data_IF_397796416877
#
_entry.id   IF_397796416877
#
_cell.length_a   1.000
_cell.length_b   1.000
_cell.length_c   1.000
_cell.angle_alpha   90.00
_cell.angle_beta   90.00
_cell.angle_gamma   90.00
#
_symmetry.space_group_name_H-M   'P 1'
#
loop_
_entity.id
_entity.type
_entity.pdbx_description
1 polymer ?
#
# COMPACT_ATOMS: atom_id res chain seq x y z
N UNK A 1 -7.22 -27.21 5.25
CA UNK A 1 -7.21 -28.40 4.64
C UNK A 1 -5.65 -27.44 4.65
N UNK A 2 -4.62 -28.09 4.47
CA UNK A 2 -2.71 -27.03 4.73
C UNK A 2 -2.25 -26.85 3.26
N UNK A 3 -1.91 -25.81 2.72
CA UNK A 3 -1.33 -25.73 1.42
C UNK A 3 -0.96 -27.14 0.57
N UNK A 4 -0.56 -27.57 -0.25
CA UNK A 4 -0.07 -28.59 -0.76
C UNK A 4 0.89 -28.48 -1.99
N UNK A 5 2.08 -27.84 -0.50
CA UNK A 5 3.28 -27.02 -1.23
C UNK A 5 4.46 -26.87 -0.12
N UNK A 6 5.62 -26.98 -0.16
CA UNK A 6 6.23 -27.11 0.57
C UNK A 6 6.92 -25.60 0.25
N UNK A 7 6.38 -24.63 1.14
CA UNK A 7 7.21 -22.61 0.79
C UNK A 7 8.08 -23.25 1.04
N UNK A 8 9.37 -22.51 0.11
CA UNK A 8 10.98 -22.51 0.46
C UNK A 8 11.30 -21.57 1.34
N UNK A 9 10.69 -20.68 1.48
CA UNK A 9 10.87 -19.03 2.08
C UNK A 9 9.53 -18.94 3.21
N UNK A 10 8.89 -19.57 3.38
CA UNK A 10 7.62 -19.19 4.54
C UNK A 10 8.05 -20.32 5.48
N UNK A 11 7.32 -19.52 6.64
CA UNK A 11 7.63 -20.40 8.26
C UNK A 11 6.13 -21.53 7.81
N UNK A 12 6.41 -22.43 8.66
CA UNK A 12 5.41 -23.56 8.88
C UNK A 12 4.51 -22.83 10.01
N UNK A 13 3.03 -22.69 10.41
CA UNK A 13 1.90 -22.93 9.34
C UNK A 13 2.16 -22.16 8.09
N UNK A 14 1.68 -22.17 6.45
CA UNK A 14 2.02 -21.30 5.83
C UNK A 14 0.84 -19.73 6.19
N UNK A 15 1.62 -19.01 6.47
CA UNK A 15 0.88 -18.07 6.91
C UNK A 15 0.79 -16.53 5.75
N UNK A 16 -0.99 -15.94 5.25
CA UNK A 16 -0.58 -14.75 4.87
C UNK A 16 -0.97 -13.64 6.11
N UNK A 17 -0.28 -12.54 5.44
CA UNK A 17 -0.21 -11.00 6.85
C UNK A 17 -0.62 -10.46 5.52
N UNK A 18 -2.11 -9.92 6.00
CA UNK A 18 -2.82 -8.72 5.12
C UNK A 18 -1.95 -7.48 5.48
N UNK A 19 -1.59 -6.59 4.36
CA UNK A 19 -1.44 -4.95 4.79
C UNK A 19 -2.21 -4.54 4.15
N UNK A 20 -3.62 -3.80 4.70
CA UNK A 20 -4.19 -3.28 4.24
C UNK A 20 -3.76 -1.79 4.20
N UNK A 21 -4.03 -0.59 2.94
CA UNK A 21 -3.63 0.57 2.93
C UNK A 21 -4.21 1.05 2.44
N UNK A 22 -5.50 1.47 2.29
CA UNK A 22 -6.29 2.37 1.78
C UNK A 22 -5.44 3.68 1.15
N UNK A 23 -4.89 4.03 0.31
CA UNK A 23 -4.07 5.06 -0.35
C UNK A 23 -4.60 5.48 -1.53
N UNK A 24 -4.71 6.51 -2.00
CA UNK A 24 -4.90 7.72 -3.22
C UNK A 24 -3.49 8.54 -3.00
N UNK A 25 -2.85 9.06 -2.50
CA UNK A 25 -2.30 10.47 -2.22
C UNK A 25 -1.00 9.59 -3.55
N UNK A 26 -0.85 8.99 -4.31
CA UNK A 26 0.22 8.88 -5.39
C UNK A 26 -0.53 9.55 -6.57
N UNK A 27 -1.54 10.06 -6.82
CA UNK A 27 -2.79 9.96 -7.98
C UNK A 27 -3.32 10.98 -7.44
N UNK A 28 -4.34 11.54 -8.74
CA UNK A 28 -5.66 12.50 -8.56
C UNK A 28 -6.65 11.94 -8.25
N UNK A 29 -6.95 10.36 -8.33
CA UNK A 29 -8.28 10.34 -8.27
C UNK A 29 -8.79 9.84 -7.00
N UNK A 30 -9.96 9.58 -6.01
CA UNK A 30 -10.54 9.35 -5.11
C UNK A 30 -10.71 7.91 -5.45
N UNK A 31 -11.06 7.15 -4.91
CA UNK A 31 -11.77 5.41 -4.97
C UNK A 31 -10.99 4.54 -4.37
N UNK A 32 -9.40 4.48 -5.08
CA UNK A 32 -8.73 3.21 -4.85
C UNK A 32 -8.69 3.07 -3.55
N UNK A 33 -8.24 3.88 -2.25
CA UNK A 33 -8.20 4.10 -0.97
C UNK A 33 -9.72 3.32 -0.63
N UNK A 34 -10.78 2.75 -1.49
CA UNK A 34 -11.69 1.82 -0.80
C UNK A 34 -11.37 0.15 -1.49
N UNK A 35 -10.77 0.40 -2.16
CA UNK A 35 -10.37 -1.18 -2.43
C UNK A 35 -9.86 -1.82 -1.32
N UNK A 36 -9.18 -1.78 -0.50
CA UNK A 36 -9.08 -2.83 0.65
C UNK A 36 -10.15 -3.29 1.49
N UNK A 37 -10.75 -2.10 1.97
CA UNK A 37 -12.26 -2.76 2.51
C UNK A 37 -13.14 -3.56 1.40
N UNK A 38 -13.59 -3.24 0.35
CA UNK A 38 -14.39 -3.78 -0.59
C UNK A 38 -13.68 -5.11 -0.72
N UNK A 39 -12.09 -5.78 -0.77
CA UNK A 39 -11.93 -7.07 -1.00
C UNK A 39 -11.99 -7.95 0.19
N UNK A 40 -11.48 -7.53 1.05
CA UNK A 40 -12.20 -8.20 2.28
C UNK A 40 -13.44 -8.33 2.92
N UNK A 41 -14.52 -7.49 2.30
CA UNK A 41 -15.99 -7.56 2.45
C UNK A 41 -16.28 -8.83 1.80
N UNK A 42 -15.83 -8.67 0.20
CA UNK A 42 -15.74 -9.66 -0.69
C UNK A 42 -15.70 -11.15 -0.23
N UNK A 43 -14.91 -11.22 0.90
CA UNK A 43 -14.76 -12.70 1.44
C UNK A 43 -13.18 -13.24 1.30
N UNK A 44 -12.21 -12.13 1.24
CA UNK A 44 -10.67 -12.52 0.55
C UNK A 44 -10.31 -13.49 2.01
N UNK A 45 -10.70 -13.01 3.44
CA UNK A 45 -9.91 -13.73 4.17
C UNK A 45 -10.30 -15.47 4.08
N UNK A 46 -11.57 -15.13 4.26
CA UNK A 46 -12.61 -16.53 3.95
C UNK A 46 -12.40 -17.41 2.35
N UNK A 47 -11.80 -16.60 1.80
CA UNK A 47 -11.36 -17.76 0.42
C UNK A 47 -9.56 -18.06 0.66
N UNK A 48 -8.99 -16.91 1.32
CA UNK A 48 -7.42 -17.48 1.45
C UNK A 48 -7.44 -18.51 2.84
N UNK A 49 -8.49 -18.64 3.75
CA UNK A 49 -8.61 -19.84 4.46
C UNK A 49 -9.14 -21.02 4.60
N UNK A 50 -10.05 -21.20 3.24
CA UNK A 50 -10.37 -21.86 2.40
C UNK A 50 -9.22 -22.57 1.78
N UNK A 51 -8.43 -22.21 1.02
CA UNK A 51 -7.35 -22.86 0.55
C UNK A 51 -6.23 -23.32 1.39
N UNK A 52 -6.46 -23.11 2.63
CA UNK A 52 -5.67 -23.36 4.06
C UNK A 52 -4.65 -22.73 4.41
N UNK A 53 -4.51 -21.47 3.98
CA UNK A 53 -3.60 -20.03 4.78
C UNK A 53 -3.98 -20.08 5.86
N UNK A 54 -3.08 -20.16 6.96
CA UNK A 54 -3.41 -18.73 8.35
C UNK A 54 -3.10 -17.80 7.37
N UNK A 55 -4.60 -17.08 8.42
CA UNK A 55 -4.50 -15.27 7.63
C UNK A 55 -4.21 -14.65 8.94
N UNK A 56 -3.23 -13.72 8.62
CA UNK A 56 -3.26 -12.74 9.84
C UNK A 56 -4.06 -11.07 9.36
N UNK A 57 -5.14 -10.72 9.77
CA UNK A 57 -5.33 -9.30 9.27
C UNK A 57 -5.47 -8.75 10.54
N UNK A 58 -5.10 -7.80 10.63
CA UNK A 58 -5.63 -6.45 11.81
C UNK A 58 -6.69 -5.33 10.80
N UNK A 59 -7.33 -5.51 11.33
CA UNK A 59 -8.51 -4.49 10.75
C UNK A 59 -7.42 -2.69 10.36
N UNK A 60 -7.52 -2.49 8.43
CA UNK A 60 -6.75 -1.44 8.07
C UNK A 60 -6.10 -0.46 9.36
N UNK A 61 -4.37 -0.75 9.47
CA UNK A 61 -3.89 -0.03 10.23
C UNK A 61 -3.86 1.43 10.15
N UNK A 62 -4.17 2.07 10.87
CA UNK A 62 -4.66 3.41 10.35
C UNK A 62 -3.09 4.17 10.39
N UNK A 63 -3.26 4.57 9.01
CA UNK A 63 -2.50 5.89 8.91
C UNK A 63 -2.85 7.18 9.23
N UNK A 64 -3.91 7.35 9.92
CA UNK A 64 -4.34 8.66 10.27
C UNK A 64 -3.51 9.64 11.08
N UNK A 65 -2.35 8.81 11.85
CA UNK A 65 -0.97 9.70 12.61
C UNK A 65 -0.21 9.92 11.58
N UNK A 66 -0.11 9.72 10.83
CA UNK A 66 0.03 10.48 9.55
C UNK A 66 0.64 11.84 8.83
N UNK A 67 1.08 12.81 9.78
CA UNK A 67 1.20 14.50 9.56
C UNK A 67 0.55 14.91 8.04
N UNK A 68 0.50 14.32 6.71
CA UNK A 68 0.26 14.74 5.99
C UNK A 68 -1.09 13.89 5.26
N UNK A 69 -1.37 12.94 6.37
CA UNK A 69 -2.54 11.80 6.05
C UNK A 69 -3.75 12.87 5.90
N UNK A 70 -4.65 13.59 4.67
CA UNK A 70 -5.65 14.12 4.99
C UNK A 70 -6.59 12.53 5.43
N UNK A 71 -7.43 13.52 6.78
CA UNK A 71 -8.01 12.67 7.85
C UNK A 71 -9.75 12.75 7.44
N UNK A 72 -11.02 12.51 6.69
CA UNK A 72 -12.10 13.05 6.72
C UNK A 72 -12.20 13.32 8.58
N UNK A 73 -13.10 14.46 8.16
CA UNK A 73 -13.73 15.18 9.80
C UNK A 73 -14.60 13.92 10.78
N UNK A 74 -15.20 13.36 9.52
CA UNK A 74 -16.27 12.29 10.58
C UNK A 74 -15.39 10.43 10.83
N UNK A 75 -14.39 10.56 10.39
CA UNK A 75 -13.87 9.28 10.83
C UNK A 75 -13.36 9.21 12.03
N UNK A 76 -14.48 9.12 12.99
CA UNK A 76 -14.23 8.40 13.86
C UNK A 76 -15.23 7.40 13.55
N UNK A 77 -13.64 6.60 12.98
CA UNK A 77 -13.94 5.07 12.67
C UNK A 77 -14.10 4.28 14.32
N UNK A 78 -15.31 4.00 14.74
CA UNK A 78 -15.81 3.30 16.02
C UNK A 78 -16.09 1.83 15.53
N UNK A 79 -14.74 1.27 15.86
CA UNK A 79 -14.97 0.34 16.18
C UNK A 79 -16.49 -0.59 17.00
N UNK A 80 -17.12 -1.18 16.19
CA UNK A 80 -18.37 -2.06 16.99
C UNK A 80 -17.80 -3.48 16.52
N UNK A 81 -17.21 -4.31 16.99
CA UNK A 81 -17.42 -5.63 16.94
C UNK A 81 -18.59 -5.91 17.26
N UNK A 82 -19.09 -6.89 16.31
CA UNK A 82 -20.56 -7.31 16.51
C UNK A 82 -21.36 -7.10 15.23
N UNK A 83 -21.36 -6.39 14.29
CA UNK A 83 -22.13 -6.38 13.25
C UNK A 83 -22.53 -7.30 12.57
N UNK A 84 -23.35 -8.04 11.87
CA UNK A 84 -23.94 -9.05 10.61
C UNK A 84 -23.24 -8.34 9.58
N UNK A 85 -23.01 -9.14 8.42
CA UNK A 85 -22.60 -8.93 7.17
C UNK A 85 -24.22 -7.93 6.41
N UNK A 86 -23.57 -7.15 6.17
CA UNK A 86 -24.73 -6.16 5.09
C UNK A 86 -24.47 -6.47 4.09
N UNK A 87 -25.69 -6.86 3.50
CA UNK A 87 -25.88 -7.63 2.01
C UNK A 87 -25.41 -6.71 1.40
N UNK A 88 -24.64 -6.79 -0.24
CA UNK A 88 -23.99 -6.05 -1.12
C UNK A 88 -25.01 -5.26 -1.86
N UNK A 89 -26.59 -5.37 -1.33
CA UNK A 89 -27.58 -4.50 -2.49
C UNK A 89 -27.92 -3.44 -1.67
N UNK A 90 -27.84 -3.25 -0.55
CA UNK A 90 -28.21 -2.07 0.07
C UNK A 90 -27.12 -0.83 0.77
N UNK A 91 -26.48 -0.22 -0.21
CA UNK A 91 -25.67 0.84 0.33
C UNK A 91 -26.66 2.28 0.36
N UNK A 92 -27.22 2.82 1.36
CA UNK A 92 -27.78 4.06 1.43
C UNK A 92 -27.50 4.89 0.31
N UNK A 93 -27.58 5.65 -0.81
CA UNK A 93 -27.23 6.58 -1.34
C UNK A 93 -26.91 7.92 -0.63
N UNK A 94 -25.63 8.45 -0.89
CA UNK A 94 -25.51 9.51 0.09
C UNK A 94 -26.27 10.79 0.17
N UNK A 95 -27.25 10.63 0.32
CA UNK A 95 -28.58 11.84 -0.05
C UNK A 95 -27.62 13.30 0.66
N UNK A 96 -27.31 14.64 -0.15
CA UNK A 96 -26.75 15.66 -0.27
C UNK A 96 -25.27 15.36 -0.29
N UNK A 97 -24.54 16.20 -0.89
CA UNK A 97 -23.44 16.27 -0.85
C UNK A 97 -23.09 17.48 0.00
N UNK A 98 -22.52 16.44 1.25
CA UNK A 98 -21.46 17.30 2.22
C UNK A 98 -19.85 16.37 1.87
N UNK A 99 -19.09 17.15 1.12
CA UNK A 99 -17.80 16.69 1.05
C UNK A 99 -17.11 16.59 2.15
N UNK A 100 -16.41 15.18 2.90
CA UNK A 100 -15.83 15.06 3.86
C UNK A 100 -14.53 16.30 3.99
N UNK A 101 -14.86 16.96 5.16
CA UNK A 101 -13.63 17.93 5.25
C UNK A 101 -12.36 16.94 5.90
N UNK A 102 -11.71 17.52 4.43
CA UNK A 102 -10.24 16.51 4.95
C UNK A 102 -9.33 17.52 5.47
N UNK A 103 -9.23 17.22 6.67
CA UNK A 103 -7.79 18.20 7.48
C UNK A 103 -6.62 17.31 7.48
N UNK A 104 -5.96 17.72 6.59
CA UNK A 104 -4.37 17.58 6.47
C UNK A 104 -3.85 18.52 7.37
N UNK A 105 -3.71 17.47 8.35
CA UNK A 105 -2.73 18.27 9.50
C UNK A 105 -1.41 18.98 9.33
N UNK A 106 -0.78 18.85 8.45
CA UNK A 106 0.20 19.83 7.60
C UNK A 106 0.76 19.68 6.21
N UNK A 107 0.65 21.17 5.62
CA UNK A 107 0.49 20.98 4.17
C UNK A 107 1.53 20.47 3.56
N UNK A 108 1.37 19.57 1.73
CA UNK A 108 2.47 18.83 1.56
C UNK A 108 2.63 19.85 0.22
N UNK A 109 3.58 20.79 -0.04
CA UNK A 109 3.97 21.70 -1.08
C UNK A 109 4.49 20.91 -2.29
N UNK A 110 4.53 20.94 -3.44
CA UNK A 110 5.35 19.89 -4.48
C UNK A 110 6.56 20.51 -4.18
N UNK A 111 7.17 19.05 -4.38
CA UNK A 111 8.88 19.29 -4.18
C UNK A 111 9.34 18.80 -5.87
N UNK A 112 9.53 20.16 -6.84
CA UNK A 112 9.49 19.78 -8.30
C UNK A 112 8.29 19.92 -9.19
N UNK A 113 8.20 18.83 -9.90
CA UNK A 113 7.37 17.80 -9.79
C UNK A 113 6.47 17.10 -9.38
N UNK A 114 7.00 16.64 -8.20
CA UNK A 114 6.27 16.19 -7.24
C UNK A 114 5.08 16.50 -6.51
N UNK A 115 3.74 15.69 -6.54
CA UNK A 115 2.62 16.04 -5.78
C UNK A 115 2.84 15.64 -4.90
N UNK A 116 2.25 15.72 -3.12
CA UNK A 116 2.15 15.57 -1.79
C UNK A 116 3.35 14.61 -1.63
N UNK A 117 4.48 14.78 -1.65
CA UNK A 117 5.82 14.13 -1.94
C UNK A 117 6.03 13.45 -0.31
N UNK A 118 5.61 14.26 0.46
CA UNK A 118 5.75 14.14 2.49
C UNK A 118 4.79 13.08 2.43
N UNK A 119 3.18 13.17 2.17
CA UNK A 119 2.28 12.27 2.11
C UNK A 119 3.19 11.27 1.85
N UNK A 120 3.09 10.91 0.32
CA UNK A 120 3.76 9.36 -0.52
C UNK A 120 4.99 8.71 0.52
N UNK A 121 5.53 9.57 0.67
CA UNK A 121 6.96 9.30 1.66
C UNK A 121 6.75 8.18 2.76
N UNK A 122 6.11 9.08 3.49
CA UNK A 122 5.56 8.88 4.91
C UNK A 122 4.64 7.73 4.78
N UNK A 123 3.69 7.08 4.08
CA UNK A 123 3.43 6.22 3.77
C UNK A 123 3.96 5.13 3.27
N UNK A 124 4.96 4.84 2.32
CA UNK A 124 5.28 4.46 1.49
C UNK A 124 6.71 3.78 2.52
N UNK A 125 6.75 4.36 2.94
CA UNK A 125 7.94 4.30 4.48
C UNK A 125 7.30 2.95 5.54
N UNK A 126 6.12 3.60 5.72
CA UNK A 126 5.14 2.71 6.85
C UNK A 126 5.05 1.04 6.23
N UNK A 127 4.55 1.50 5.12
CA UNK A 127 3.99 -0.19 4.14
C UNK A 127 5.70 -0.79 4.06
N UNK A 128 6.60 -0.30 3.92
CA UNK A 128 8.01 -1.04 3.52
C UNK A 128 8.07 -1.48 5.35
N UNK A 129 8.05 -0.85 6.28
CA UNK A 129 7.88 -1.70 7.97
C UNK A 129 7.31 -2.51 7.69
N UNK A 130 5.74 -2.79 7.51
CA UNK A 130 4.87 -3.51 7.58
C UNK A 130 5.27 -4.93 6.99
N UNK A 131 5.41 -4.70 6.07
CA UNK A 131 5.68 -5.74 4.96
C UNK A 131 7.16 -6.17 5.00
N UNK A 132 8.02 -5.41 5.17
CA UNK A 132 9.19 -6.38 6.30
C UNK A 132 9.03 -7.09 7.49
N UNK A 133 8.51 -6.35 8.68
CA UNK A 133 7.94 -7.28 9.64
C UNK A 133 7.30 -8.60 9.15
N UNK A 134 6.32 -8.64 8.03
CA UNK A 134 5.67 -9.63 7.91
C UNK A 134 6.43 -11.20 7.02
N UNK A 135 7.33 -10.25 6.29
CA UNK A 135 8.24 -11.02 5.54
C UNK A 135 9.33 -11.77 6.69
N UNK A 136 9.87 -11.06 7.52
CA UNK A 136 10.61 -11.61 8.69
C UNK A 136 10.22 -12.44 9.47
N UNK A 137 9.05 -12.73 9.80
CA UNK A 137 8.54 -13.46 10.47
C UNK A 137 8.29 -15.25 9.56
N UNK A 138 8.79 -15.26 7.96
CA UNK A 138 7.98 -15.34 7.27
C UNK A 138 7.14 -15.85 6.76
N UNK A 139 6.30 -15.10 6.79
CA UNK A 139 4.35 -14.91 6.36
C UNK A 139 4.97 -14.35 5.10
N UNK A 140 3.94 -14.95 4.02
CA UNK A 140 4.02 -14.06 3.37
C UNK A 140 3.30 -12.54 3.49
N UNK A 141 3.65 -11.46 2.49
CA UNK A 141 2.90 -10.01 2.98
C UNK A 141 1.82 -10.03 1.57
N UNK A 142 0.55 -10.03 2.13
CA UNK A 142 -0.17 -9.41 0.97
C UNK A 142 -0.67 -7.97 1.65
N UNK A 143 -0.53 -7.29 0.51
CA UNK A 143 -0.64 -5.89 0.63
C UNK A 143 -1.81 -4.99 0.06
N UNK A 144 -2.91 -5.37 0.22
CA UNK A 144 -4.00 -5.01 -0.69
C UNK A 144 -3.70 -2.61 -0.44
N UNK A 145 -3.17 -2.41 -1.75
CA UNK A 145 -3.44 -0.95 -1.88
C UNK A 145 -4.29 -0.34 -1.66
N UNK A 146 -4.25 1.26 -2.56
CA UNK A 146 -4.89 1.49 -3.24
C UNK A 146 -3.89 2.06 -4.72
N UNK A 147 -3.34 2.89 -4.80
CA UNK A 147 -2.73 3.17 -5.97
C UNK A 147 -1.14 2.88 -5.87
N UNK A 148 -0.41 2.84 -6.95
CA UNK A 148 0.75 1.93 -7.80
C UNK A 148 2.01 2.52 -6.41
N UNK A 149 1.95 3.36 -6.10
CA UNK A 149 3.12 4.16 -5.47
C UNK A 149 3.61 3.52 -4.02
N UNK A 150 2.85 2.82 -3.71
CA UNK A 150 3.02 1.95 -2.41
C UNK A 150 3.81 0.95 -2.78
N UNK A 151 3.99 0.50 -4.25
CA UNK A 151 5.39 -0.44 -4.62
C UNK A 151 6.76 -0.02 -3.84
N UNK A 152 6.94 1.04 -3.97
CA UNK A 152 7.90 1.76 -2.87
C UNK A 152 8.40 0.81 -1.88
N UNK A 153 7.31 1.06 -0.83
CA UNK A 153 7.06 0.43 0.31
C UNK A 153 6.75 -1.24 0.71
N UNK A 154 6.31 -1.81 -0.80
CA UNK A 154 5.56 -3.51 -0.83
C UNK A 154 7.11 -3.98 -1.21
N UNK A 155 8.14 -3.28 -2.13
CA UNK A 155 9.24 -3.94 -2.70
C UNK A 155 10.43 -3.33 -1.67
N UNK A 156 10.61 -3.00 -1.15
CA UNK A 156 11.74 -2.65 -0.21
C UNK A 156 11.39 -3.22 1.27
N UNK A 157 10.34 -3.21 1.47
CA UNK A 157 9.92 -4.47 2.77
C UNK A 157 10.36 -5.86 2.10
N UNK A 158 9.73 -6.58 1.07
CA UNK A 158 10.02 -7.77 0.95
C UNK A 158 11.64 -8.18 0.88
N UNK A 159 12.32 -7.08 0.21
CA UNK A 159 13.57 -7.18 -0.25
C UNK A 159 14.78 -6.92 0.83
N UNK A 160 14.26 -6.27 2.06
CA UNK A 160 15.13 -6.30 3.10
C UNK A 160 15.26 -7.95 3.92
N UNK A 161 14.02 -8.77 3.50
CA UNK A 161 14.49 -10.24 4.21
C UNK A 161 15.03 -11.07 2.43
N UNK A 162 14.45 -10.76 1.50
CA UNK A 162 14.55 -11.64 0.35
C UNK A 162 15.85 -10.29 -0.39
N UNK A 163 16.73 -10.63 -0.28
CA UNK A 163 17.16 -9.09 -1.54
C UNK A 163 17.57 -10.18 -2.89
N UNK A 164 17.69 -11.53 -2.84
CA UNK A 164 17.88 -11.81 -4.18
C UNK A 164 16.70 -12.38 -4.84
N UNK A 165 15.13 -11.56 -4.22
CA UNK A 165 13.83 -11.61 -4.65
C UNK A 165 14.11 -10.73 -6.22
N UNK A 166 13.24 -11.36 -7.18
CA UNK A 166 12.99 -10.81 -8.74
C UNK A 166 11.42 -9.90 -8.38
N UNK A 167 11.63 -9.12 -9.55
CA UNK A 167 9.68 -8.62 -9.37
C UNK A 167 9.16 -8.48 -10.30
N UNK A 168 7.72 -9.19 -10.62
CA UNK A 168 7.19 -9.52 -11.64
C UNK A 168 6.32 -8.26 -11.51
N UNK A 169 6.50 -7.03 -12.45
CA UNK A 169 5.52 -5.61 -12.75
C UNK A 169 4.42 -6.22 -13.93
N UNK A 170 2.79 -6.54 -13.35
CA UNK A 170 1.93 -6.58 -14.20
C UNK A 170 0.73 -5.57 -14.36
N UNK A 171 1.58 -4.35 -15.10
CA UNK A 171 0.95 -2.83 -15.49
C UNK A 171 0.44 -3.10 -16.47
N UNK A 172 -0.23 -1.79 -17.03
CA UNK A 172 -0.13 -1.27 -18.63
C UNK A 172 0.79 -0.47 -18.34
N UNK A 173 1.31 0.19 -17.50
CA UNK A 173 1.96 1.17 -17.21
C UNK A 173 3.33 0.44 -17.04
N UNK A 174 5.17 1.06 -17.16
CA UNK A 174 5.92 0.49 -16.39
C UNK A 174 6.01 1.16 -15.16
N UNK A 175 5.77 2.76 -14.59
CA UNK A 175 5.77 2.69 -13.46
C UNK A 175 7.44 3.82 -12.98
N UNK A 176 7.97 3.80 -14.17
CA UNK A 176 9.42 4.32 -14.07
C UNK A 176 9.64 5.96 -14.20
N UNK A 177 8.72 6.56 -14.41
CA UNK A 177 9.36 8.15 -14.43
C UNK A 177 10.12 8.42 -13.58
N UNK A 178 11.20 9.15 -13.37
CA UNK A 178 12.07 10.07 -12.53
C UNK A 178 10.82 11.16 -12.31
N UNK A 179 11.06 11.58 -10.99
CA UNK A 179 11.01 12.99 -10.77
C UNK A 179 10.70 14.03 -11.29
N UNK A 180 11.57 13.92 -12.02
CA UNK A 180 11.99 15.34 -13.75
C UNK A 180 11.77 14.74 -14.88
N UNK A 181 11.27 13.37 -15.35
CA UNK A 181 10.77 13.39 -16.65
C UNK A 181 9.06 13.13 -16.11
N UNK A 182 8.78 12.90 -15.11
CA UNK A 182 6.92 13.28 -15.16
C UNK A 182 6.33 14.34 -15.79
N UNK A 183 5.21 14.57 -16.36
CA UNK A 183 4.93 15.10 -16.74
C UNK A 183 3.41 15.58 -15.80
N UNK A 184 2.77 14.07 -14.94
CA UNK A 184 1.36 14.78 -14.82
C UNK A 184 2.09 15.26 -12.87
N UNK A 185 3.69 14.77 -12.80
CA UNK A 185 3.76 15.25 -11.29
C UNK A 185 3.12 14.00 -10.13
N UNK A 186 2.42 13.20 -10.99
CA UNK A 186 1.77 11.68 -10.00
C UNK A 186 2.68 10.64 -9.61
N UNK A 187 2.95 10.51 -7.91
CA UNK A 187 4.10 9.70 -7.78
C UNK A 187 3.73 7.99 -8.23
N UNK A 188 2.55 7.46 -8.27
CA UNK A 188 2.12 6.43 -8.49
C UNK A 188 2.67 5.73 -10.01
N UNK A 189 3.03 6.59 -10.56
CA UNK A 189 3.95 6.20 -12.26
C UNK A 189 5.46 6.48 -12.02
N UNK A 190 6.16 6.74 -10.67
CA UNK A 190 7.22 7.14 -10.77
C UNK A 190 8.05 5.55 -9.62
N UNK A 191 7.48 4.62 -9.32
CA UNK A 191 7.74 4.13 -8.15
C UNK A 191 9.35 3.02 -8.55
N UNK A 192 9.06 2.49 -9.83
CA UNK A 192 9.98 1.80 -10.10
C UNK A 192 11.38 2.27 -10.53
N UNK A 193 11.36 3.61 -10.65
CA UNK A 193 12.64 4.63 -10.85
C UNK A 193 13.19 5.07 -9.34
N UNK A 194 12.23 4.97 -8.25
CA UNK A 194 13.09 4.87 -7.02
C UNK A 194 13.28 3.69 -6.49
N UNK A 195 13.37 2.48 -6.90
CA UNK A 195 13.42 1.30 -6.89
C UNK A 195 14.85 0.78 -7.16
N UNK A 196 15.33 1.28 -8.52
CA UNK A 196 16.33 1.25 -9.72
C UNK A 196 17.08 2.47 -8.77
N UNK A 197 16.97 3.32 -8.04
CA UNK A 197 17.70 4.55 -8.30
C UNK A 197 18.28 5.12 -9.37
N UNK A 198 17.58 5.66 -10.57
CA UNK A 198 17.58 6.67 -11.26
C UNK A 198 17.95 8.10 -11.29
N UNK A 199 18.16 8.38 -11.88
CA UNK A 199 18.45 10.16 -12.07
C UNK A 199 17.08 10.44 -11.12
N UNK A 200 17.08 11.85 -10.13
CA UNK A 200 16.55 12.30 -9.57
C UNK A 200 15.81 12.07 -8.44
N UNK A 201 16.20 10.62 -8.09
CA UNK A 201 15.36 9.86 -7.20
C UNK A 201 15.33 10.07 -5.75
N UNK A 202 17.30 10.12 -5.81
CA UNK A 202 18.25 10.46 -5.02
C UNK A 202 17.52 12.41 -4.09
N UNK A 203 16.14 11.74 -3.71
CA UNK A 203 15.30 13.28 -3.10
C UNK A 203 14.57 13.29 -1.82
N UNK A 204 14.68 14.50 -0.97
CA UNK A 204 13.79 14.36 0.16
C UNK A 204 12.46 14.51 -0.07
N UNK A 205 11.35 14.10 0.61
CA UNK A 205 12.09 12.90 1.89
C UNK A 205 12.33 11.11 1.69
N UNK A 206 12.36 11.06 0.21
CA UNK A 206 12.81 9.50 -0.08
C UNK A 206 14.15 8.68 0.09
N UNK A 207 14.94 9.94 -0.21
CA UNK A 207 16.31 9.53 -0.04
C UNK A 207 16.58 9.10 1.59
N UNK A 208 15.83 9.99 2.45
CA UNK A 208 16.19 9.19 3.86
C UNK A 208 15.91 7.48 4.34
N UNK A 209 14.83 7.03 3.30
CA UNK A 209 14.47 5.53 3.71
C UNK A 209 14.81 4.52 2.66
N UNK A 210 14.82 5.27 1.48
CA UNK A 210 14.87 5.07 0.53
C UNK A 210 16.25 3.98 -0.34
N UNK A 211 16.58 3.17 0.03
CA UNK A 211 17.88 2.63 -0.60
C UNK A 211 17.35 1.70 -1.67
N UNK A 212 17.97 2.00 -3.28
CA UNK A 212 17.62 1.35 -4.16
C UNK A 212 17.89 -0.04 -4.18
N UNK A 213 17.25 -1.11 -4.43
CA UNK A 213 16.81 -2.40 -3.75
C UNK A 213 16.62 -3.40 -5.08
N UNK A 214 16.77 -2.80 -6.46
CA UNK A 214 16.47 -3.40 -7.68
C UNK A 214 17.53 -3.23 -8.69
N UNK A 215 18.24 -4.49 -9.23
CA UNK A 215 18.47 -3.95 -10.47
C UNK A 215 17.86 -4.23 -12.18
N UNK A 216 17.86 -3.79 -13.12
CA UNK A 216 16.68 -3.87 -14.39
C UNK A 216 16.93 -5.30 -14.50
N UNK A 217 18.00 -6.59 -14.19
CA UNK A 217 17.68 -7.86 -14.41
C UNK A 217 17.08 -8.98 -13.12
N UNK A 218 16.69 -7.80 -12.13
CA UNK A 218 15.54 -8.60 -11.29
C UNK A 218 14.16 -7.86 -12.00
N UNK A 219 14.03 -7.61 -12.96
CA UNK A 219 12.75 -7.08 -13.40
C UNK A 219 12.26 -8.92 -14.43
#
# INVERSE_FOLDING_TARGET
>A
MSPNYKYRFLSEPATVDIIACPFSGGQGRSGVDLAPNRLISAGLVDQLQKLGWQVKYESAKSFADIPYNPVPTDAQYTHLAGDKPVNAEEFPTPKASIEPVMVQRLPDPDIGRMKKPRLVSAVCERVAKEVGEAAAQGALPLTLGGDHSLAMGTVLGTKSKYPDACLIWIDAHADINTPGSTDSGNLHGCPVSFLLGLEGTDVEPFNQWIKPCLKPEDL
#
